data_IF_893167097115
#
_entry.id   IF_893167097115
#
_cell.length_a   1.000
_cell.length_b   1.000
_cell.length_c   1.000
_cell.angle_alpha   90.00
_cell.angle_beta   90.00
_cell.angle_gamma   90.00
#
_symmetry.space_group_name_H-M   'P 1'
#
loop_
_entity.id
_entity.type
_entity.pdbx_description
1 polymer ?
#
# COMPACT_ATOMS: atom_id res chain seq x y z
N UNK A 1 -25.05 2.07 2.68
CA UNK A 1 -23.20 1.34 2.40
C UNK A 1 -23.20 0.93 0.98
N UNK A 2 -22.20 2.16 0.89
CA UNK A 2 -21.39 1.37 -0.45
C UNK A 2 -20.20 0.96 -0.43
N UNK A 3 -20.14 0.21 -1.27
CA UNK A 3 -19.10 -1.08 -1.37
C UNK A 3 -18.05 -0.78 -0.65
N UNK A 4 -17.73 -0.89 0.91
CA UNK A 4 -16.15 -0.81 0.40
C UNK A 4 -15.67 -2.08 0.12
N UNK A 5 -14.38 -2.57 -0.09
CA UNK A 5 -13.82 -3.25 -1.29
C UNK A 5 -12.99 -4.25 0.23
N UNK A 6 -14.24 -4.48 0.69
CA UNK A 6 -13.70 -6.00 1.48
C UNK A 6 -13.48 -7.00 0.81
N UNK A 7 -12.38 -7.60 1.16
CA UNK A 7 -11.83 -9.25 0.59
C UNK A 7 -11.03 -9.97 1.76
N UNK A 8 -11.55 -11.31 2.04
CA UNK A 8 -11.04 -12.27 2.72
C UNK A 8 -9.65 -12.68 1.93
N UNK A 9 -9.13 -13.42 3.05
CA UNK A 9 -7.76 -14.36 2.41
C UNK A 9 -8.12 -15.51 1.66
N UNK A 10 -9.46 -16.37 1.96
CA UNK A 10 -9.76 -17.06 1.15
C UNK A 10 -10.09 -16.93 -0.59
N UNK A 11 -10.75 -15.52 -0.21
CA UNK A 11 -11.28 -15.30 -1.73
C UNK A 11 -10.15 -14.44 -2.56
N UNK A 12 -9.09 -13.40 -2.07
CA UNK A 12 -8.02 -13.48 -2.94
C UNK A 12 -7.10 -14.67 -3.12
N UNK A 13 -6.93 -16.21 -2.61
CA UNK A 13 -6.42 -17.37 -2.59
C UNK A 13 -7.61 -18.04 -3.77
N UNK A 14 -8.68 -18.00 -3.88
CA UNK A 14 -9.54 -18.36 -4.98
C UNK A 14 -9.32 -17.24 -6.29
N UNK A 15 -9.46 -16.27 -6.14
CA UNK A 15 -9.00 -15.47 -7.18
C UNK A 15 -7.68 -15.63 -7.90
N UNK A 16 -6.46 -15.92 -7.09
CA UNK A 16 -5.34 -16.23 -7.77
C UNK A 16 -5.32 -17.19 -8.65
N UNK A 17 -5.93 -18.42 -8.36
CA UNK A 17 -5.98 -19.77 -8.39
C UNK A 17 -7.09 -19.55 -9.46
N UNK A 18 -7.83 -18.96 -9.51
CA UNK A 18 -8.83 -18.89 -11.32
C UNK A 18 -7.62 -18.26 -12.25
N UNK A 19 -7.00 -17.24 -12.00
CA UNK A 19 -6.16 -16.96 -13.04
C UNK A 19 -4.99 -17.46 -13.29
N UNK A 20 -4.87 -18.61 -12.72
CA UNK A 20 -3.78 -19.43 -13.14
C UNK A 20 -2.35 -19.46 -12.51
N UNK A 21 -2.77 -18.76 -11.59
CA UNK A 21 -1.39 -18.39 -10.28
C UNK A 21 -1.39 -19.66 -9.24
N UNK A 22 -0.37 -20.16 -9.25
CA UNK A 22 -0.31 -21.35 -8.09
C UNK A 22 0.06 -20.86 -7.01
N UNK A 23 -0.88 -21.05 -5.97
CA UNK A 23 -0.42 -20.82 -4.06
C UNK A 23 0.73 -21.44 -3.93
N UNK A 24 1.90 -21.00 -3.65
CA UNK A 24 2.76 -22.20 -3.46
C UNK A 24 3.28 -21.68 -1.45
N UNK A 25 3.86 -22.72 -1.16
CA UNK A 25 4.76 -21.73 0.69
C UNK A 25 4.95 -20.76 0.25
N UNK A 26 5.78 -20.46 -0.83
CA UNK A 26 6.35 -18.60 -0.62
C UNK A 26 4.95 -17.88 -0.36
N UNK A 27 4.14 -17.79 -1.18
CA UNK A 27 2.88 -17.19 -1.22
C UNK A 27 2.10 -17.26 0.42
N UNK A 28 1.88 -18.67 0.65
CA UNK A 28 1.26 -18.93 1.69
C UNK A 28 2.19 -18.47 3.26
N UNK A 29 3.29 -18.63 2.91
CA UNK A 29 4.58 -17.48 4.36
C UNK A 29 4.13 -15.99 4.23
N UNK A 30 4.15 -15.49 2.90
CA UNK A 30 3.65 -14.31 2.63
C UNK A 30 2.11 -13.79 3.49
N UNK A 31 1.56 -14.23 3.00
CA UNK A 31 -0.23 -14.06 3.59
C UNK A 31 -0.35 -14.66 5.38
N UNK A 32 0.75 -15.79 5.60
CA UNK A 32 0.78 -15.94 7.17
C UNK A 32 1.60 -14.80 8.01
N UNK A 33 2.89 -14.49 7.72
CA UNK A 33 3.41 -13.18 8.18
C UNK A 33 2.55 -11.74 7.90
N UNK A 34 1.73 -11.26 6.85
CA UNK A 34 1.29 -10.67 7.01
C UNK A 34 0.33 -10.38 7.71
N UNK A 35 -0.79 -11.34 8.36
CA UNK A 35 -1.90 -11.81 9.35
C UNK A 35 -1.31 -11.58 10.19
N UNK A 36 -0.24 -12.17 10.54
CA UNK A 36 0.26 -12.29 11.89
C UNK A 36 0.88 -10.56 12.53
N UNK A 37 1.38 -9.88 11.64
CA UNK A 37 2.05 -8.16 11.86
C UNK A 37 0.56 -7.79 11.83
N UNK A 38 -0.01 -7.72 11.03
CA UNK A 38 -1.61 -7.01 10.91
C UNK A 38 -2.40 -7.39 11.71
N UNK A 39 -2.72 -8.22 12.31
CA UNK A 39 -3.41 -9.29 13.39
C UNK A 39 -4.06 -8.03 14.45
N UNK A 40 -5.81 -7.70 14.46
CA UNK A 40 -6.36 -6.79 15.29
C UNK A 40 -5.97 -5.37 14.99
N UNK A 41 -5.00 -4.89 13.61
CA UNK A 41 -5.22 -3.62 13.14
C UNK A 41 -6.37 -3.40 12.46
N UNK A 42 -6.46 -2.01 12.85
CA UNK A 42 -7.84 -1.47 12.14
C UNK A 42 -7.18 -0.75 11.14
N UNK A 43 -7.98 0.14 10.15
CA UNK A 43 -8.53 0.91 9.46
C UNK A 43 -8.55 2.30 10.46
N UNK A 44 -8.68 3.57 9.43
CA UNK A 44 -8.93 5.20 9.72
C UNK A 44 -10.14 5.31 10.42
N UNK A 45 -11.27 4.39 10.65
CA UNK A 45 -12.69 4.04 10.79
C UNK A 45 -12.58 3.72 12.59
N UNK A 46 -11.33 2.79 13.03
CA UNK A 46 -11.31 2.29 13.67
C UNK A 46 -12.53 0.82 13.96
N UNK A 47 -13.07 0.43 12.76
CA UNK A 47 -13.72 -0.66 12.84
C UNK A 47 -13.27 -1.17 12.18
N UNK A 48 -12.85 -1.07 10.35
CA UNK A 48 -13.06 -2.00 9.43
C UNK A 48 -11.39 -2.41 9.48
N UNK A 49 -11.24 -4.23 9.59
CA UNK A 49 -9.87 -4.54 9.45
C UNK A 49 -8.93 -4.47 8.54
N UNK A 50 -7.65 -4.24 8.81
CA UNK A 50 -6.88 -3.78 7.84
C UNK A 50 -6.19 -4.77 6.51
N UNK A 51 -6.40 -5.98 6.84
CA UNK A 51 -6.43 -6.86 5.76
C UNK A 51 -6.88 -7.00 4.93
N UNK A 52 -8.19 -7.29 5.15
CA UNK A 52 -9.60 -7.59 4.30
C UNK A 52 -9.90 -6.03 3.72
N UNK A 53 -9.32 -4.85 4.01
CA UNK A 53 -9.66 -3.93 3.71
C UNK A 53 -8.82 -3.04 2.74
N UNK A 54 -7.38 -3.29 2.95
CA UNK A 54 -5.91 -3.11 2.57
C UNK A 54 -5.43 -3.99 1.63
N UNK A 55 -4.57 -4.99 2.55
CA UNK A 55 -3.69 -5.62 2.22
C UNK A 55 -3.94 -7.02 1.26
N UNK A 56 -5.62 -7.54 1.48
CA UNK A 56 -5.72 -8.46 0.26
C UNK A 56 -6.24 -7.78 -1.00
N UNK A 57 -7.26 -6.83 -0.94
CA UNK A 57 -7.95 -5.78 -1.95
C UNK A 57 -6.52 -4.89 -2.86
N UNK A 58 -5.71 -4.86 -2.47
CA UNK A 58 -5.18 -4.24 -2.89
C UNK A 58 -3.90 -5.56 -3.86
N UNK A 59 -3.66 -6.29 -3.11
CA UNK A 59 -2.81 -7.57 -3.73
C UNK A 59 -3.88 -8.08 -4.90
N UNK A 60 -4.82 -8.52 -4.84
CA UNK A 60 -5.81 -8.49 -5.64
C UNK A 60 -5.36 -7.44 -6.60
N UNK A 61 -5.68 -6.28 -6.57
CA UNK A 61 -5.38 -5.53 -7.81
C UNK A 61 -4.61 -5.03 -8.33
N UNK A 62 -3.19 -5.38 -7.60
CA UNK A 62 -1.96 -5.43 -8.62
C UNK A 62 -1.70 -6.57 -9.46
N UNK A 63 -2.31 -7.78 -9.35
CA UNK A 63 -2.31 -8.88 -9.94
C UNK A 63 -3.51 -8.95 -10.94
N UNK A 64 -4.41 -8.22 -10.85
CA UNK A 64 -5.51 -7.64 -12.07
C UNK A 64 -4.88 -6.53 -12.67
N UNK A 65 -4.14 -5.91 -12.71
CA UNK A 65 -3.42 -5.01 -13.33
C UNK A 65 -2.09 -5.71 -14.28
N UNK A 66 -1.52 -6.56 -13.56
CA UNK A 66 -0.98 -6.84 -14.31
C UNK A 66 -1.01 -7.97 -15.68
N UNK A 67 -2.32 -8.42 -15.28
CA UNK A 67 -2.85 -9.33 -16.03
C UNK A 67 -4.10 -8.61 -17.10
N UNK A 68 -4.43 -7.36 -16.74
CA UNK A 68 -4.82 -6.33 -17.87
C UNK A 68 -3.85 -5.75 -18.67
N UNK A 69 -2.77 -5.18 -18.44
CA UNK A 69 -1.62 -4.90 -19.27
C UNK A 69 -1.05 -6.29 -19.78
N UNK A 70 -1.64 -7.46 -19.76
CA UNK A 70 -0.17 -8.66 -20.52
C UNK A 70 0.78 -8.88 -20.11
N UNK A 71 1.30 -8.16 -18.82
CA UNK A 71 2.56 -8.17 -18.13
C UNK A 71 2.59 -9.54 -17.74
N UNK A 72 3.59 -10.61 -17.60
CA UNK A 72 3.76 -11.51 -17.25
C UNK A 72 4.20 -10.95 -15.14
N UNK A 73 3.48 -11.88 -14.35
CA UNK A 73 3.19 -11.70 -12.68
C UNK A 73 4.07 -12.89 -11.91
N UNK A 74 5.34 -13.05 -11.36
CA UNK A 74 5.35 -14.13 -10.45
C UNK A 74 5.03 -14.07 -9.34
N UNK A 75 5.21 -15.11 -8.19
CA UNK A 75 5.39 -15.20 -6.96
C UNK A 75 5.95 -14.14 -6.02
N UNK A 76 7.04 -13.21 -7.00
CA UNK A 76 8.32 -12.20 -6.43
C UNK A 76 6.58 -11.19 -6.37
N UNK A 77 6.56 -11.06 -7.41
CA UNK A 77 5.27 -9.57 -7.38
C UNK A 77 4.06 -9.74 -6.22
N UNK A 78 3.95 -11.15 -6.28
CA UNK A 78 2.97 -10.99 -5.47
C UNK A 78 2.94 -11.15 -3.56
N UNK A 79 4.25 -11.87 -3.80
CA UNK A 79 4.92 -11.57 -2.29
C UNK A 79 4.98 -10.11 -1.71
N UNK A 80 5.63 -9.48 -2.37
CA UNK A 80 5.83 -7.83 -2.60
C UNK A 80 4.91 -7.19 -2.05
N UNK A 81 3.94 -7.69 -2.78
CA UNK A 81 2.25 -6.88 -2.98
C UNK A 81 1.40 -7.15 -1.51
N UNK A 82 1.51 -8.48 -0.81
CA UNK A 82 1.08 -9.52 0.24
C UNK A 82 1.89 -8.21 1.10
N UNK A 83 3.10 -8.19 1.55
CA UNK A 83 4.23 -7.43 2.48
C UNK A 83 4.31 -6.04 2.20
N UNK A 84 3.83 -5.51 1.53
CA UNK A 84 3.97 -3.89 1.42
C UNK A 84 4.03 -3.02 2.40
N UNK A 85 3.35 -2.93 3.65
CA UNK A 85 3.04 -2.25 4.21
C UNK A 85 4.04 -3.27 5.88
N UNK A 86 4.64 -4.45 5.82
CA UNK A 86 5.32 -4.74 6.94
C UNK A 86 5.93 -4.25 7.85
N UNK A 87 6.59 -3.51 6.51
CA UNK A 87 8.20 -2.31 7.42
C UNK A 87 7.72 -1.24 7.86
N UNK A 88 5.91 -0.76 7.63
CA UNK A 88 5.96 0.74 8.14
C UNK A 88 5.05 0.45 9.49
N UNK A 89 4.44 -0.77 9.98
CA UNK A 89 3.95 -0.83 11.33
C UNK A 89 5.02 -1.33 12.65
N UNK A 90 5.90 -0.29 12.49
CA UNK A 90 7.39 -0.68 13.47
C UNK A 90 7.38 -0.91 14.77
N UNK A 91 6.08 -0.47 15.45
CA UNK A 91 6.31 -0.76 16.95
C UNK A 91 5.46 -2.10 17.36
N UNK A 92 4.48 -2.94 16.66
CA UNK A 92 4.66 -4.36 16.53
C UNK A 92 5.81 -5.70 16.45
N UNK A 93 6.42 -5.12 15.11
CA UNK A 93 7.48 -5.81 14.52
C UNK A 93 8.39 -6.08 15.91
N UNK A 94 8.74 -4.79 16.54
CA UNK A 94 9.51 -4.76 17.49
C UNK A 94 9.47 -5.77 18.65
N UNK A 95 7.71 -6.16 19.11
CA UNK A 95 7.57 -6.77 19.92
C UNK A 95 7.67 -8.21 19.84
N UNK A 96 7.14 -8.74 18.12
CA UNK A 96 7.38 -9.95 17.99
C UNK A 96 8.35 -10.42 17.81
N UNK A 97 9.21 -9.80 17.65
CA UNK A 97 10.81 -10.48 16.86
C UNK A 97 11.92 -9.63 17.55
N UNK A 98 11.76 -8.96 18.67
CA UNK A 98 12.46 -9.42 19.69
C UNK A 98 13.05 -10.75 19.79
N UNK A 99 12.32 -12.11 19.61
CA UNK A 99 12.46 -13.30 19.81
C UNK A 99 13.24 -13.52 19.04
N UNK A 100 13.74 -13.00 17.72
CA UNK A 100 14.06 -14.11 16.56
C UNK A 100 16.07 -13.30 16.59
N UNK A 101 16.74 -14.04 16.82
CA UNK A 101 18.15 -13.84 17.23
C UNK A 101 19.25 -12.95 16.43
N UNK A 102 18.47 -12.53 15.17
CA UNK A 102 19.07 -11.66 13.57
C UNK A 102 18.10 -10.31 13.51
N UNK A 103 17.11 -10.39 14.08
CA UNK A 103 16.19 -9.19 14.07
C UNK A 103 15.34 -9.37 12.17
N UNK A 104 14.24 -8.80 12.26
CA UNK A 104 13.31 -8.77 11.39
C UNK A 104 13.87 -8.39 9.63
N UNK A 105 14.59 -7.51 9.43
CA UNK A 105 15.55 -7.29 8.33
C UNK A 105 16.01 -8.53 7.63
N UNK A 106 16.95 -9.30 8.28
CA UNK A 106 17.64 -10.77 7.88
C UNK A 106 16.44 -11.92 8.02
N UNK A 107 15.35 -11.91 8.78
CA UNK A 107 14.44 -12.70 8.42
C UNK A 107 13.70 -12.41 7.08
N UNK A 108 13.33 -11.22 6.68
CA UNK A 108 12.79 -10.81 5.84
C UNK A 108 13.60 -11.27 4.52
N UNK A 109 14.69 -10.47 4.38
CA UNK A 109 15.98 -11.68 3.28
C UNK A 109 16.04 -12.71 3.73
N UNK A 110 16.28 -13.70 4.68
CA UNK A 110 16.43 -15.30 4.67
C UNK A 110 15.20 -15.94 3.69
N UNK A 111 13.58 -15.63 4.29
CA UNK A 111 12.62 -15.78 3.96
C UNK A 111 11.99 -15.34 2.88
N UNK A 112 12.24 -14.25 1.96
CA UNK A 112 12.03 -13.51 1.07
C UNK A 112 13.20 -12.90 0.09
N UNK A 113 13.89 -13.54 0.47
CA UNK A 113 14.91 -13.16 -1.05
C UNK A 113 15.19 -11.46 -0.46
N UNK A 114 16.18 -11.29 -1.46
CA UNK A 114 16.92 -9.65 -1.25
C UNK A 114 15.61 -9.03 -1.76
N UNK A 115 14.97 -9.50 -2.96
CA UNK A 115 14.33 -8.50 -4.25
C UNK A 115 13.09 -8.02 -3.33
N UNK A 116 12.52 -8.45 -2.26
CA UNK A 116 10.84 -8.27 -1.70
C UNK A 116 11.71 -7.44 -0.56
N UNK A 117 12.30 -7.78 -0.08
CA UNK A 117 13.17 -6.94 1.02
C UNK A 117 13.63 -5.83 0.48
N UNK A 118 13.93 -5.49 -0.29
CA UNK A 118 14.40 -4.67 -1.87
C UNK A 118 13.24 -3.38 -1.63
N UNK A 119 12.15 -4.51 -2.04
CA UNK A 119 10.58 -3.73 -2.68
C UNK A 119 10.16 -2.78 -1.01
N UNK A 120 10.20 -3.84 -0.28
CA UNK A 120 9.30 -3.27 1.21
C UNK A 120 10.36 -2.11 1.66
N UNK A 121 11.04 -2.49 1.43
CA UNK A 121 12.30 -1.11 1.94
C UNK A 121 11.76 0.31 0.97
N UNK A 122 11.88 0.53 -0.07
CA UNK A 122 11.52 1.47 -1.01
C UNK A 122 9.89 1.62 -0.71
N UNK A 123 9.10 1.03 -0.28
CA UNK A 123 8.01 1.25 -0.26
C UNK A 123 7.44 1.74 1.05
N UNK A 124 8.19 1.78 2.55
CA UNK A 124 8.43 1.97 3.72
C UNK A 124 8.82 4.21 3.61
N UNK A 125 7.73 4.73 4.80
CA UNK A 125 7.59 5.42 4.82
C UNK A 125 8.69 5.80 6.01
N UNK A 126 9.67 6.39 5.89
CA UNK A 126 10.67 6.88 6.65
C UNK A 126 10.16 7.74 7.97
N UNK A 127 10.67 7.50 9.72
CA UNK A 127 10.30 8.27 10.48
C UNK A 127 10.61 9.66 10.18
N UNK A 128 9.57 10.86 10.81
CA UNK A 128 9.18 12.23 10.52
C UNK A 128 10.19 12.42 11.13
N UNK A 129 10.91 12.34 12.19
CA UNK A 129 12.19 12.96 12.85
C UNK A 129 13.62 12.87 12.34
N UNK A 130 13.63 12.08 11.48
CA UNK A 130 14.64 11.98 10.02
C UNK A 130 14.88 12.98 8.70
N UNK A 131 13.96 14.14 8.85
CA UNK A 131 13.76 14.74 8.23
C UNK A 131 14.12 16.30 8.95
N UNK A 132 14.30 17.02 8.00
CA UNK A 132 14.60 19.06 8.48
C UNK A 132 13.72 19.10 8.20
N UNK A 133 12.94 20.42 9.19
CA UNK A 133 12.02 21.24 9.26
C UNK A 133 12.05 22.01 10.72
N UNK A 134 11.62 22.82 10.67
CA UNK A 134 11.04 24.09 12.05
C UNK A 134 10.05 23.05 13.09
N UNK A 135 9.29 23.12 11.91
CA UNK A 135 7.63 22.49 12.48
C UNK A 135 7.65 21.33 11.94
N UNK A 136 6.35 20.00 12.30
CA UNK A 136 5.93 19.04 11.96
C UNK A 136 5.20 19.14 10.42
N UNK A 137 4.82 20.32 9.77
CA UNK A 137 4.45 20.62 8.35
C UNK A 137 5.40 21.22 7.04
N UNK A 138 6.61 21.52 7.74
CA UNK A 138 7.93 21.64 6.97
C UNK A 138 8.45 20.13 6.94
N UNK A 139 8.49 19.31 8.16
CA UNK A 139 8.98 17.57 8.08
C UNK A 139 8.00 17.02 7.21
N UNK A 140 6.85 17.01 7.30
CA UNK A 140 5.93 16.53 6.37
C UNK A 140 6.11 16.65 4.85
N UNK A 141 6.36 17.55 4.74
CA UNK A 141 7.36 18.32 2.86
C UNK A 141 8.36 17.68 2.63
N UNK A 142 9.22 17.95 3.93
CA UNK A 142 10.31 17.26 3.05
C UNK A 142 10.27 15.81 2.90
N UNK A 143 10.20 14.86 3.57
CA UNK A 143 9.55 13.83 3.52
C UNK A 143 9.16 13.23 2.06
N UNK A 144 7.91 14.28 2.15
CA UNK A 144 7.25 13.30 1.04
C UNK A 144 7.71 14.10 -0.28
N UNK A 145 8.83 15.42 -0.65
CA UNK A 145 9.79 15.39 -1.71
C UNK A 145 11.20 14.64 -1.74
N UNK A 146 11.41 13.71 -1.09
CA UNK A 146 12.65 12.63 -0.75
C UNK A 146 12.44 11.53 -0.95
N UNK A 147 10.75 11.16 -0.70
CA UNK A 147 9.90 10.19 -0.89
C UNK A 147 9.46 10.07 -2.45
N UNK A 148 8.69 11.05 -3.03
CA UNK A 148 8.70 11.20 -4.33
C UNK A 148 9.82 11.31 -5.51
N UNK A 149 11.11 11.79 -5.12
CA UNK A 149 12.28 11.55 -5.38
C UNK A 149 12.75 9.96 -5.75
N UNK A 150 12.79 9.12 -4.44
CA UNK A 150 12.53 7.81 -4.57
C UNK A 150 11.97 7.19 -5.48
N UNK A 151 10.82 7.29 -5.40
CA UNK A 151 9.47 7.13 -6.59
C UNK A 151 9.67 6.99 -7.49
N UNK A 152 10.10 8.21 -7.94
CA UNK A 152 10.47 8.58 -9.79
C UNK A 152 10.95 8.12 -10.23
N UNK A 153 12.54 7.23 -9.69
CA UNK A 153 13.45 6.35 -10.74
C UNK A 153 13.12 4.94 -10.11
N UNK A 154 11.65 4.54 -9.63
CA UNK A 154 11.23 3.31 -9.12
C UNK A 154 10.90 2.28 -9.82
N UNK A 155 11.29 1.03 -10.06
CA UNK A 155 10.59 -0.22 -11.24
C UNK A 155 9.30 -0.35 -10.70
N UNK A 156 9.53 -0.45 -12.06
CA UNK A 156 7.45 -1.12 -12.36
C UNK A 156 6.89 -1.80 -11.43
N UNK A 157 7.25 -2.41 -10.70
CA UNK A 157 6.32 -3.53 -9.72
C UNK A 157 6.39 -2.64 -8.32
N UNK A 158 7.57 -1.58 -8.15
CA UNK A 158 7.12 -1.07 -7.20
C UNK A 158 6.42 0.44 -7.08
N UNK A 159 6.54 0.31 -8.45
CA UNK A 159 5.23 1.87 -9.17
C UNK A 159 4.01 0.97 -8.99
N UNK A 160 3.79 0.30 -9.58
CA UNK A 160 2.12 -0.80 -9.45
C UNK A 160 1.96 -0.71 -7.82
N UNK A 161 2.69 -1.23 -7.38
CA UNK A 161 2.41 -1.40 -5.90
C UNK A 161 2.07 0.04 -5.20
N UNK A 162 2.92 1.07 -5.27
CA UNK A 162 2.14 2.42 -4.75
C UNK A 162 0.75 2.93 -4.75
N UNK A 163 0.67 3.05 -6.53
CA UNK A 163 0.00 3.21 -6.91
C UNK A 163 -1.79 2.88 -6.45
N UNK A 164 -1.63 1.31 -6.68
CA UNK A 164 -2.55 0.21 -6.18
C UNK A 164 -2.90 0.44 -4.74
N UNK A 165 -2.19 0.54 -3.82
CA UNK A 165 -2.10 1.06 -2.39
C UNK A 165 -2.66 2.58 -2.46
N UNK A 166 -2.20 3.47 -3.40
CA UNK A 166 -2.69 5.15 -3.31
C UNK A 166 -4.08 5.05 -3.53
N UNK A 167 -4.37 4.32 -4.33
CA UNK A 167 -6.06 4.18 -4.92
C UNK A 167 -6.76 3.27 -3.91
N UNK A 168 -6.33 2.35 -3.56
CA UNK A 168 -7.18 2.00 -2.18
C UNK A 168 -7.41 2.46 -1.33
N UNK A 169 -6.90 3.83 -0.33
CA UNK A 169 -6.54 4.18 0.59
C UNK A 169 -7.37 5.66 0.35
N UNK A 170 -7.46 6.48 -0.89
CA UNK A 170 -8.25 6.82 -1.19
C UNK A 170 -9.87 6.65 -1.62
N UNK A 171 -10.01 5.70 -2.22
CA UNK A 171 -11.28 4.71 -2.03
C UNK A 171 -11.88 4.47 -0.73
N UNK A 172 -10.80 4.18 0.12
CA UNK A 172 -11.50 3.76 1.72
C UNK A 172 -11.95 5.17 2.36
N UNK A 173 -10.80 6.18 2.20
CA UNK A 173 -11.55 7.43 3.11
C UNK A 173 -12.32 8.04 2.37
N UNK A 174 -13.00 7.83 1.20
CA UNK A 174 -14.11 8.54 0.37
C UNK A 174 -15.26 7.65 1.01
N UNK A 175 -15.04 6.64 1.46
CA UNK A 175 -16.09 5.84 1.93
C UNK A 175 -16.59 5.98 3.23
N UNK A 176 -16.08 6.67 4.22
CA UNK A 176 -15.83 6.67 5.59
C UNK A 176 -17.01 7.62 6.15
N UNK A 177 -17.70 7.27 6.90
CA UNK A 177 -19.03 7.87 7.43
C UNK A 177 -18.10 9.08 8.18
N UNK A 178 -18.77 10.38 8.34
CA UNK A 178 -17.99 11.78 8.63
C UNK A 178 -17.89 11.30 10.50
N UNK A 179 -17.59 9.94 11.31
CA UNK A 179 -17.41 9.73 12.23
C UNK A 179 -16.21 10.61 13.01
N UNK A 180 -15.56 11.16 12.22
CA UNK A 180 -14.45 12.49 13.31
C UNK A 180 -14.31 13.88 12.12
N UNK A 181 -15.01 14.65 11.81
CA UNK A 181 -15.08 15.42 10.66
C UNK A 181 -13.60 16.42 10.65
N UNK A 182 -12.97 16.22 11.35
CA UNK A 182 -11.32 16.91 11.63
C UNK A 182 -10.31 15.95 11.06
N UNK A 183 -10.29 14.92 11.12
CA UNK A 183 -9.07 13.72 11.17
C UNK A 183 -9.39 13.40 9.75
N UNK A 184 -10.59 13.07 8.88
CA UNK A 184 -11.07 12.59 7.88
C UNK A 184 -10.51 13.80 6.78
N UNK A 185 -11.43 15.41 7.46
CA UNK A 185 -10.68 16.17 5.95
C UNK A 185 -9.48 16.52 5.81
N UNK A 186 -8.22 16.51 7.14
CA UNK A 186 -6.73 16.51 7.20
C UNK A 186 -6.93 15.09 5.89
N UNK A 187 -7.13 14.53 6.16
CA UNK A 187 -6.74 13.07 5.25
C UNK A 187 -6.99 13.34 4.10
N UNK A 188 -8.18 13.80 3.49
CA UNK A 188 -9.30 13.66 2.26
C UNK A 188 -7.87 15.30 2.14
N UNK A 189 -7.47 16.56 2.09
CA UNK A 189 -6.70 17.66 2.26
C UNK A 189 -5.32 16.98 1.88
N UNK A 190 -4.75 16.04 2.50
CA UNK A 190 -3.33 15.35 2.28
C UNK A 190 -3.22 14.74 1.10
N UNK A 191 -4.25 13.71 0.91
CA UNK A 191 -4.75 13.00 -0.38
C UNK A 191 -4.69 13.58 -1.45
N UNK A 192 -5.83 14.59 -1.55
CA UNK A 192 -5.70 15.90 -2.56
C UNK A 192 -4.58 16.59 -3.24
N UNK A 193 -3.90 16.62 -2.24
CA UNK A 193 -2.59 17.58 -2.18
C UNK A 193 -1.44 16.29 -2.90
N UNK A 194 -1.16 15.19 -2.14
CA UNK A 194 -0.15 14.83 -2.60
C UNK A 194 -0.67 13.58 -4.01
N UNK A 195 -1.91 13.81 -4.21
CA UNK A 195 -2.31 13.36 -6.05
C UNK A 195 -1.92 14.42 -6.81
N UNK A 196 -2.16 15.73 -6.80
CA UNK A 196 -1.96 16.74 -7.43
C UNK A 196 -0.60 16.83 -7.69
N UNK A 197 0.38 16.90 -6.91
CA UNK A 197 1.78 17.18 -6.48
C UNK A 197 2.53 15.95 -7.06
N UNK A 198 1.97 14.64 -6.64
CA UNK A 198 2.92 13.68 -7.75
C UNK A 198 1.98 12.55 -8.19
N UNK A 199 1.06 12.22 -7.10
CA UNK A 199 0.55 10.25 -8.12
C UNK A 199 -0.15 10.67 -9.25
N UNK A 200 -0.85 11.85 -9.78
CA UNK A 200 -1.51 12.43 -11.16
C UNK A 200 -0.56 11.48 -12.21
N UNK A 201 0.64 12.75 -12.05
CA UNK A 201 1.46 12.42 -13.04
C UNK A 201 2.27 11.26 -13.11
N UNK A 202 2.71 10.72 -11.89
CA UNK A 202 3.62 9.33 -11.50
C UNK A 202 2.85 8.35 -12.55
N UNK A 203 1.61 8.41 -12.74
CA UNK A 203 1.17 7.51 -13.35
C UNK A 203 1.41 7.40 -14.67
N UNK A 204 1.86 8.40 -15.29
CA UNK A 204 1.86 9.16 -16.52
C UNK A 204 3.54 8.83 -17.27
N UNK A 205 4.11 8.82 -16.16
CA UNK A 205 5.47 9.11 -16.41
C UNK A 205 5.83 7.54 -16.65
N UNK A 206 7.01 6.98 -17.50
CA UNK A 206 7.21 6.07 -17.82
C UNK A 206 8.51 5.18 -16.36
N UNK A 207 8.08 4.13 -16.57
CA UNK A 207 7.58 3.03 -17.44
C UNK A 207 5.36 3.83 -17.46
N UNK A 208 4.56 4.10 -18.32
CA UNK A 208 3.03 4.74 -17.98
C UNK A 208 2.51 3.30 -17.67
N UNK A 209 1.39 3.61 -16.65
CA UNK A 209 0.53 2.69 -16.30
C UNK A 209 -1.11 3.28 -15.96
N UNK A 210 -1.64 3.81 -17.86
CA UNK A 210 -3.11 4.20 -18.20
C UNK A 210 -4.21 3.85 -17.22
N UNK A 211 -4.17 2.60 -17.09
CA UNK A 211 -5.06 2.35 -16.36
C UNK A 211 -5.47 2.64 -15.06
N UNK A 212 -4.18 2.20 -14.15
CA UNK A 212 -3.91 2.85 -13.17
C UNK A 212 -4.37 4.41 -12.63
N UNK A 213 -3.57 5.36 -14.07
CA UNK A 213 -3.99 6.67 -13.93
C UNK A 213 -5.29 6.83 -13.72
N UNK A 214 -6.14 5.97 -14.83
CA UNK A 214 -7.70 6.07 -14.68
C UNK A 214 -8.57 6.22 -13.33
N UNK A 215 -8.19 5.17 -12.68
CA UNK A 215 -8.55 5.16 -11.55
C UNK A 215 -7.82 5.40 -10.41
N UNK A 216 -6.78 6.29 -10.23
CA UNK A 216 -6.59 7.19 -9.61
C UNK A 216 -7.04 8.18 -9.73
N UNK A 217 -7.34 8.87 -10.92
CA UNK A 217 -8.08 10.37 -11.00
C UNK A 217 -9.21 9.82 -11.28
N UNK A 218 -10.22 8.46 -11.17
CA UNK A 218 -11.61 8.93 -10.93
C UNK A 218 -11.51 8.87 -9.17
N UNK A 219 -10.57 8.21 -8.05
CA UNK A 219 -10.63 7.95 -6.65
C UNK A 219 -10.12 9.60 -6.29
N UNK A 220 -9.72 10.43 -7.13
CA UNK A 220 -8.87 11.88 -6.70
C UNK A 220 -10.34 12.55 -7.09
N UNK A 221 -11.37 12.54 -8.11
CA UNK A 221 -12.04 13.56 -8.23
C UNK A 221 -13.44 12.95 -7.05
N UNK A 222 -13.59 11.82 -6.62
CA UNK A 222 -14.54 11.59 -5.98
C UNK A 222 -14.12 11.96 -4.17
N UNK A 223 -13.17 12.23 -4.23
CA UNK A 223 -12.54 13.05 -2.40
C UNK A 223 -12.74 14.37 -2.98
N UNK A 224 -12.43 14.96 -4.62
CA UNK A 224 -12.46 16.28 -4.59
C UNK A 224 -13.97 16.85 -4.32
N UNK A 225 -14.48 16.55 -4.53
CA UNK A 225 -16.20 16.09 -4.46
C UNK A 225 -16.69 16.40 -2.58
N UNK A 226 -16.41 15.89 -2.05
CA UNK A 226 -16.43 15.41 -0.77
C UNK A 226 -15.66 16.26 0.19
N UNK A 227 -14.68 17.33 -0.59
CA UNK A 227 -13.80 18.35 0.15
C UNK A 227 -14.48 19.70 0.16
N UNK A 228 -15.53 19.67 -1.14
CA UNK A 228 -16.13 20.97 -1.42
C UNK A 228 -17.43 21.04 -0.56
N UNK A 229 -18.26 19.96 -0.10
CA UNK A 229 -19.18 19.69 0.45
C UNK A 229 -19.15 19.96 1.86
#
# INVERSE_FOLDING_TARGET
>A
MKNQDFLKREELENFLTQNGIRIDDYIITAMDVSTEIHSGIKREDNQSPFLETHIWPVTRDIVKHYLTVNRSITSVEIVSSILHDVMEDNDRILDLYKTKEYGFDAYLKYRFGIRVYEICMDLKIKPLENYPGNNDEERQLARFHDYCKGLSSADYDIKVIKLVDRENNMKFISNMPKLDGNLVSNKIKRYLREAEDFYLSFALLEPAVKDLYLKLRESYENLKLLNNT
#
